data_IF_377688299044
#
_entry.id   IF_377688299044
#
_cell.length_a   1.000
_cell.length_b   1.000
_cell.length_c   1.000
_cell.angle_alpha   90.00
_cell.angle_beta   90.00
_cell.angle_gamma   90.00
#
_symmetry.space_group_name_H-M   'P 1'
#
loop_
_entity.id
_entity.type
_entity.pdbx_description
1 polymer ?
#
# COMPACT_ATOMS: atom_id res chain seq x y z
N UNK A 1 3.87 16.64 11.51
CA UNK A 1 3.14 15.49 11.77
C UNK A 1 1.69 15.59 11.29
N UNK A 2 1.55 14.72 10.07
CA UNK A 2 -0.15 15.14 10.00
C UNK A 2 -0.51 13.90 10.95
N UNK A 3 -1.16 13.47 11.99
CA UNK A 3 -1.18 12.16 12.53
C UNK A 3 -2.59 11.32 11.77
N UNK A 4 -3.14 11.84 10.78
CA UNK A 4 -4.17 11.61 10.26
C UNK A 4 -3.70 10.44 9.31
N UNK A 5 -2.55 10.68 8.17
CA UNK A 5 -2.25 10.08 7.31
C UNK A 5 -1.48 8.56 8.12
N UNK A 6 -0.52 8.81 8.78
CA UNK A 6 0.30 8.37 9.67
C UNK A 6 -0.45 6.85 10.56
N UNK A 7 -1.62 7.21 11.02
CA UNK A 7 -2.55 5.88 10.90
C UNK A 7 -3.07 5.14 10.22
N UNK A 8 -3.55 6.21 8.89
CA UNK A 8 -4.24 5.73 7.98
C UNK A 8 -3.13 4.48 7.30
N UNK A 9 -2.10 4.73 7.51
CA UNK A 9 -0.88 3.99 6.78
C UNK A 9 -0.89 3.06 7.88
N UNK A 10 -0.94 3.26 9.22
CA UNK A 10 -0.24 1.96 9.88
C UNK A 10 -1.79 1.20 10.32
N UNK A 11 -2.77 1.32 9.75
CA UNK A 11 -4.31 0.63 9.66
C UNK A 11 -3.91 -0.18 8.44
N UNK A 12 -3.92 0.45 6.94
CA UNK A 12 -2.85 -0.08 5.99
C UNK A 12 -2.14 -1.51 5.84
N UNK A 13 -1.56 -1.11 6.74
CA UNK A 13 0.07 -2.43 6.91
C UNK A 13 -0.26 -3.57 8.16
N UNK A 14 -1.20 -2.73 8.84
CA UNK A 14 -2.11 -3.74 10.12
C UNK A 14 -2.61 -4.71 9.33
N UNK A 15 -3.69 -4.51 8.34
CA UNK A 15 -4.74 -5.20 7.69
C UNK A 15 -4.15 -6.08 6.76
N UNK A 16 -3.06 -5.68 5.53
CA UNK A 16 -2.29 -5.83 4.84
C UNK A 16 -2.51 -7.77 5.13
N UNK A 17 -1.83 -8.07 5.84
CA UNK A 17 -2.08 -9.69 6.58
C UNK A 17 -3.61 -10.06 6.50
N UNK A 18 -4.35 -9.45 6.67
CA UNK A 18 -6.01 -9.67 7.53
C UNK A 18 -6.76 -9.41 5.95
N UNK A 19 -7.27 -10.59 5.73
CA UNK A 19 -7.89 -10.51 4.09
C UNK A 19 -9.28 -10.47 4.92
N UNK A 20 -9.66 -9.11 5.72
CA UNK A 20 -10.62 -8.40 6.04
C UNK A 20 -11.98 -8.36 5.05
N UNK A 21 -12.77 -9.35 4.79
CA UNK A 21 -13.53 -9.19 3.17
C UNK A 21 -15.14 -8.92 3.98
N UNK A 22 -15.96 -8.45 3.36
CA UNK A 22 -17.51 -9.02 3.35
C UNK A 22 -17.85 -9.47 2.36
N UNK A 23 -18.30 -10.67 2.38
CA UNK A 23 -19.15 -11.21 1.45
C UNK A 23 -21.05 -10.48 1.07
N UNK A 24 -21.47 -10.17 0.39
CA UNK A 24 -22.81 -9.55 -0.28
C UNK A 24 -23.07 -10.82 -1.03
N UNK A 25 -24.54 -11.41 -0.56
CA UNK A 25 -24.79 -12.63 -1.04
C UNK A 25 -26.14 -11.88 -2.37
N UNK A 26 -25.95 -11.48 -3.21
CA UNK A 26 -26.84 -10.79 -4.05
C UNK A 26 -28.05 -12.21 -4.56
N UNK A 27 -29.02 -12.06 -4.97
CA UNK A 27 -29.94 -12.84 -5.48
C UNK A 27 -29.58 -13.46 -7.04
N UNK A 28 -28.69 -13.14 -7.62
CA UNK A 28 -28.05 -13.82 -8.65
C UNK A 28 -27.06 -15.01 -8.11
N UNK A 29 -26.64 -14.82 -6.99
CA UNK A 29 -26.47 -15.96 -6.04
C UNK A 29 -26.84 -17.08 -5.89
N UNK A 30 -28.00 -17.13 -6.65
CA UNK A 30 -28.81 -18.26 -5.82
C UNK A 30 -28.87 -18.95 -7.45
N UNK A 31 -28.85 -19.86 -7.58
CA UNK A 31 -29.06 -21.11 -9.06
C UNK A 31 -30.05 -21.82 -8.19
N UNK A 32 -31.43 -21.72 -8.60
CA UNK A 32 -32.75 -22.64 -8.37
C UNK A 32 -32.99 -22.82 -7.04
N UNK A 33 -32.64 -21.73 -6.18
CA UNK A 33 -32.47 -21.61 -4.54
C UNK A 33 -31.34 -22.29 -3.68
N UNK A 34 -30.60 -22.52 -4.51
CA UNK A 34 -29.22 -23.51 -3.95
C UNK A 34 -28.30 -22.12 -3.97
N UNK A 35 -27.30 -21.66 -3.29
CA UNK A 35 -26.51 -20.75 -2.59
C UNK A 35 -25.07 -21.26 -3.39
N UNK A 36 -24.97 -20.42 -4.36
CA UNK A 36 -23.39 -20.60 -4.80
C UNK A 36 -22.38 -19.84 -4.60
N UNK A 37 -21.61 -20.25 -3.80
CA UNK A 37 -20.58 -19.49 -2.86
C UNK A 37 -19.38 -18.18 -3.80
N UNK A 38 -19.36 -18.87 -5.16
CA UNK A 38 -18.68 -18.22 -5.68
C UNK A 38 -19.16 -16.87 -6.94
N UNK A 39 -20.13 -16.73 -6.33
CA UNK A 39 -21.03 -15.81 -7.19
C UNK A 39 -21.21 -14.73 -6.02
N UNK A 40 -20.77 -14.95 -4.93
CA UNK A 40 -21.27 -13.76 -4.07
C UNK A 40 -19.67 -12.48 -3.97
N UNK A 41 -20.54 -11.28 -4.08
CA UNK A 41 -19.80 -10.16 -4.55
C UNK A 41 -18.77 -9.57 -3.46
N UNK A 42 -17.21 -9.74 -3.25
CA UNK A 42 -16.09 -9.58 -2.06
C UNK A 42 -16.18 -7.89 -2.34
N UNK A 43 -16.51 -6.98 -1.64
CA UNK A 43 -15.86 -5.91 -1.25
C UNK A 43 -14.89 -5.99 0.25
N UNK A 44 -13.27 -5.69 -0.44
CA UNK A 44 -12.38 -6.22 0.35
C UNK A 44 -12.37 -4.82 1.13
N UNK A 45 -11.93 -4.43 2.52
CA UNK A 45 -11.69 -3.36 3.40
C UNK A 45 -10.55 -2.60 2.76
N UNK A 46 -9.27 -4.12 2.95
CA UNK A 46 -7.99 -3.42 2.15
C UNK A 46 -8.10 -2.54 0.95
N UNK A 47 -9.21 -2.58 -0.06
CA UNK A 47 -9.38 -2.47 -1.11
C UNK A 47 -9.64 -0.82 -0.95
N UNK A 48 -10.63 -0.19 0.06
CA UNK A 48 -11.48 0.58 0.44
C UNK A 48 -10.17 1.54 0.85
N UNK A 49 -9.62 1.29 2.52
CA UNK A 49 -8.82 1.67 2.71
C UNK A 49 -7.69 2.18 1.91
N UNK A 50 -7.02 1.68 0.94
CA UNK A 50 -6.01 2.08 -0.12
C UNK A 50 -6.91 3.03 -1.04
N UNK A 51 -8.05 2.97 -1.19
CA UNK A 51 -8.31 3.86 -2.18
C UNK A 51 -8.26 5.01 -1.09
N UNK A 52 -8.67 5.04 -0.33
CA UNK A 52 -8.20 6.53 0.99
C UNK A 52 -6.77 7.28 1.04
N UNK A 53 -5.90 6.19 1.12
CA UNK A 53 -4.34 6.64 1.81
C UNK A 53 -4.44 7.06 0.13
N UNK A 54 -4.69 6.41 -1.66
CA UNK A 54 -4.13 7.25 -2.73
C UNK A 54 -4.70 8.40 -2.63
N UNK A 55 -5.92 8.66 -1.96
CA UNK A 55 -6.43 10.38 -1.97
C UNK A 55 -5.82 10.89 -1.30
N UNK A 56 -5.36 10.69 0.50
CA UNK A 56 -4.94 11.38 0.91
C UNK A 56 -3.27 12.19 0.25
N UNK A 57 -2.47 11.18 -0.45
CA UNK A 57 -1.59 11.03 -0.86
C UNK A 57 -1.72 11.62 -2.21
N UNK A 58 -2.60 11.78 -3.14
CA UNK A 58 -2.67 11.83 -4.38
C UNK A 58 -2.06 13.23 -4.91
N UNK A 59 -2.14 14.63 -3.87
CA UNK A 59 -1.10 15.55 -4.31
C UNK A 59 0.17 15.42 -4.16
N UNK A 60 0.48 14.62 -2.93
CA UNK A 60 1.57 14.68 -2.67
C UNK A 60 3.03 13.50 -3.49
N UNK A 61 2.22 12.84 -3.92
CA UNK A 61 3.13 11.76 -4.29
C UNK A 61 2.19 11.40 -5.71
N UNK A 62 1.27 11.38 -5.74
CA UNK A 62 0.50 10.13 -7.08
C UNK A 62 0.57 11.51 -8.32
N UNK A 63 0.10 12.67 -8.08
CA UNK A 63 0.19 13.19 -8.98
C UNK A 63 1.41 13.60 -9.89
N UNK A 64 2.31 14.29 -8.87
CA UNK A 64 3.91 14.50 -9.59
C UNK A 64 4.43 13.53 -10.43
N UNK A 65 4.08 12.11 -9.54
CA UNK A 65 4.57 10.86 -10.78
C UNK A 65 4.01 10.46 -11.54
N UNK A 66 2.87 10.97 -11.90
CA UNK A 66 1.92 10.53 -13.23
C UNK A 66 2.46 12.41 -13.76
N UNK A 67 2.74 13.17 -13.55
CA UNK A 67 3.27 13.81 -14.47
C UNK A 67 4.54 13.83 -15.31
N UNK A 68 5.18 13.23 -14.12
CA UNK A 68 6.44 12.28 -14.90
C UNK A 68 7.07 11.40 -15.78
N UNK A 69 5.93 10.74 -14.89
CA UNK A 69 5.71 9.55 -16.08
C UNK A 69 4.52 9.68 -17.27
N UNK A 70 4.21 10.93 -17.74
CA UNK A 70 3.22 11.02 -18.56
C UNK A 70 3.04 10.04 -19.40
N UNK A 71 4.56 9.40 -20.62
CA UNK A 71 4.41 9.45 -21.81
C UNK A 71 4.35 7.41 -21.05
N UNK A 72 4.81 7.43 -20.47
CA UNK A 72 5.24 5.62 -20.44
C UNK A 72 4.03 5.05 -19.63
N UNK A 73 2.70 6.27 -19.40
CA UNK A 73 1.68 6.55 -18.60
C UNK A 73 0.61 5.80 -20.23
N UNK A 74 0.83 6.91 -20.70
CA UNK A 74 -0.02 7.12 -21.80
C UNK A 74 0.06 5.85 -22.83
N UNK A 75 1.38 5.17 -22.97
CA UNK A 75 1.72 4.24 -23.73
C UNK A 75 1.05 2.96 -23.29
N UNK A 76 1.21 2.44 -21.73
CA UNK A 76 0.59 1.29 -21.08
C UNK A 76 -1.10 1.36 -21.13
N UNK A 77 -1.69 3.04 -21.36
CA UNK A 77 -3.08 2.89 -21.56
C UNK A 77 -3.78 2.54 -22.76
N UNK A 78 -2.70 2.74 -23.58
CA UNK A 78 -3.32 2.21 -24.78
C UNK A 78 -2.90 0.34 -25.62
N UNK A 79 -1.80 0.18 -24.46
CA UNK A 79 -1.82 -1.39 -24.45
C UNK A 79 -2.55 -2.33 -23.84
N UNK A 80 -3.19 -1.38 -22.90
CA UNK A 80 -4.21 -1.87 -22.06
C UNK A 80 -5.52 -1.93 -23.04
N UNK A 81 -5.58 -1.12 -23.12
CA UNK A 81 -7.16 -0.81 -24.53
C UNK A 81 -7.39 -1.90 -25.37
N UNK A 82 -5.64 -2.21 -26.12
CA UNK A 82 -6.01 -2.92 -27.10
C UNK A 82 -5.71 -4.23 -26.29
N UNK A 83 -5.18 -4.50 -25.45
CA UNK A 83 -5.49 -5.73 -24.83
C UNK A 83 -6.75 -5.78 -24.13
N UNK A 84 -7.87 -5.11 -24.19
CA UNK A 84 -9.55 -5.41 -23.36
C UNK A 84 -9.94 -5.51 -24.93
N UNK A 85 -9.84 -4.63 -25.70
CA UNK A 85 -10.59 -5.22 -27.26
C UNK A 85 -10.17 -6.01 -28.10
N UNK A 86 -9.22 -7.18 -27.48
CA UNK A 86 -8.55 -8.69 -28.10
C UNK A 86 -9.27 -9.33 -26.88
N UNK A 87 -9.36 -9.44 -25.58
CA UNK A 87 -9.66 -10.23 -24.47
C UNK A 87 -11.15 -11.20 -25.10
N UNK A 88 -10.73 -12.42 -24.56
CA UNK A 88 -11.78 -13.25 -24.66
C UNK A 88 -12.59 -12.74 -23.48
N UNK A 89 -12.21 -12.42 -22.48
CA UNK A 89 -12.86 -11.89 -21.06
C UNK A 89 -12.39 -10.49 -20.53
N UNK A 90 -13.28 -9.48 -20.92
CA UNK A 90 -12.90 -8.18 -20.89
C UNK A 90 -12.72 -7.37 -19.00
N UNK A 91 -14.22 -7.87 -18.83
CA UNK A 91 -13.59 -7.78 -17.11
C UNK A 91 -12.91 -8.61 -16.37
N UNK A 92 -12.34 -9.76 -16.83
CA UNK A 92 -11.36 -10.19 -15.96
C UNK A 92 -10.24 -9.20 -16.52
N UNK A 93 -9.68 -9.01 -17.71
CA UNK A 93 -8.20 -8.16 -18.22
C UNK A 93 -8.62 -6.51 -17.42
N UNK A 94 -9.49 -6.48 -17.19
CA UNK A 94 -9.62 -4.48 -16.46
C UNK A 94 -9.37 -5.36 -15.00
N UNK A 95 -10.12 -6.46 -14.50
CA UNK A 95 -9.90 -6.42 -13.09
C UNK A 95 -8.77 -6.78 -12.62
N UNK A 96 -7.72 -7.86 -13.66
CA UNK A 96 -5.99 -7.89 -13.41
C UNK A 96 -5.28 -6.05 -13.34
N UNK A 97 -5.57 -5.70 -14.58
CA UNK A 97 -5.19 -4.31 -14.57
C UNK A 97 -5.25 -3.19 -13.89
N UNK A 98 -6.37 -3.22 -13.06
CA UNK A 98 -6.41 -2.75 -11.71
C UNK A 98 -5.84 -3.06 -11.04
N UNK A 99 -5.82 -4.27 -10.39
CA UNK A 99 -4.89 -4.58 -9.18
C UNK A 99 -3.51 -4.66 -9.38
N UNK A 100 -2.90 -4.45 -10.52
CA UNK A 100 -1.56 -3.91 -11.12
C UNK A 100 -1.21 -2.19 -10.88
N UNK A 101 -2.25 -1.69 -10.90
CA UNK A 101 -2.03 -0.55 -10.50
C UNK A 101 -2.09 -0.41 -9.29
N UNK A 102 -2.93 -0.97 -8.08
CA UNK A 102 -3.00 -0.90 -7.13
C UNK A 102 -1.87 -1.08 -6.46
N UNK A 103 -0.66 -2.07 -7.02
CA UNK A 103 0.66 -2.56 -6.78
C UNK A 103 1.59 -1.19 -6.67
N UNK A 104 1.89 -1.18 -8.26
CA UNK A 104 2.27 0.43 -8.86
C UNK A 104 2.11 1.75 -7.80
N UNK A 105 1.25 2.07 -7.27
CA UNK A 105 0.69 2.92 -7.00
C UNK A 105 0.91 2.88 -5.26
N UNK A 106 1.06 1.53 -4.72
CA UNK A 106 1.63 1.32 -3.51
C UNK A 106 2.84 1.29 -3.07
N UNK A 107 3.54 1.22 -4.24
CA UNK A 107 5.37 0.79 -4.40
C UNK A 107 5.44 2.63 -4.52
N UNK A 108 4.69 3.63 -5.39
CA UNK A 108 5.31 5.01 -5.20
C UNK A 108 4.82 5.23 -3.76
N UNK A 109 3.74 5.09 -3.08
CA UNK A 109 3.48 5.99 -2.02
C UNK A 109 4.55 5.34 -1.18
N UNK A 110 5.12 4.24 -1.05
CA UNK A 110 5.71 3.66 -0.06
C UNK A 110 7.24 4.40 -0.29
N UNK A 111 7.46 4.73 -1.89
CA UNK A 111 9.07 5.67 -1.84
C UNK A 111 9.02 6.66 -1.55
N UNK A 112 7.64 7.55 -0.98
CA UNK A 112 8.07 8.73 -0.52
C UNK A 112 7.89 9.09 0.65
N UNK A 113 7.66 7.93 1.14
CA UNK A 113 7.41 7.79 2.79
C UNK A 113 8.97 7.18 3.23
N UNK A 114 9.53 8.03 4.41
CA UNK A 114 10.65 8.05 5.17
C UNK A 114 10.91 6.43 5.28
N UNK A 115 11.77 5.47 4.97
CA UNK A 115 12.37 3.99 5.40
C UNK A 115 12.13 3.70 6.74
N UNK A 116 12.20 5.15 7.92
CA UNK A 116 12.65 4.87 9.25
C UNK A 116 11.23 4.60 9.50
N UNK A 117 9.81 5.34 9.16
CA UNK A 117 8.93 5.45 9.73
C UNK A 117 8.38 4.12 9.23
N UNK A 118 8.92 3.08 8.08
CA UNK A 118 7.71 2.10 7.57
C UNK A 118 8.68 0.95 8.70
N UNK A 119 9.36 1.15 8.78
CA UNK A 119 10.59 0.23 9.35
C UNK A 119 10.36 0.05 10.68
N UNK A 120 10.11 0.71 11.46
CA UNK A 120 9.50 0.94 12.93
C UNK A 120 8.16 0.55 13.11
N UNK A 121 7.49 1.06 11.98
CA UNK A 121 5.89 0.42 12.12
C UNK A 121 5.79 -0.99 11.23
N UNK A 122 6.50 -1.91 10.31
CA UNK A 122 6.82 -3.25 10.15
C UNK A 122 7.50 -3.87 11.58
N UNK A 123 8.77 -3.40 12.36
CA UNK A 123 9.23 -4.14 12.97
C UNK A 123 8.39 -4.05 14.91
N UNK A 124 7.38 -3.02 14.63
CA UNK A 124 6.86 -2.88 15.88
C UNK A 124 5.76 -3.86 15.83
N UNK A 125 5.08 -4.22 14.65
CA UNK A 125 4.18 -5.19 14.11
C UNK A 125 4.59 -6.78 14.17
N UNK A 126 5.98 -7.08 14.03
CA UNK A 126 6.38 -7.76 13.84
C UNK A 126 7.07 -8.42 15.01
N UNK A 127 7.25 -7.80 16.27
CA UNK A 127 8.28 -7.56 16.88
C UNK A 127 8.26 -7.29 18.51
N UNK A 128 6.75 -6.76 18.66
CA UNK A 128 5.80 -6.17 19.98
C UNK A 128 5.28 -7.41 20.32
N UNK A 129 5.84 -8.17 20.43
CA UNK A 129 6.60 -8.65 22.25
C UNK A 129 7.88 -8.73 23.03
N UNK A 130 8.94 -8.08 22.53
CA UNK A 130 10.05 -7.41 23.52
C UNK A 130 11.06 -6.13 22.59
N UNK A 131 10.11 -5.28 21.88
CA UNK A 131 10.77 -4.64 20.73
C UNK A 131 11.49 -3.16 20.90
N UNK A 132 11.59 -2.59 22.40
CA UNK A 132 12.10 -1.25 22.40
C UNK A 132 13.35 -1.46 23.11
N UNK A 133 13.97 -1.85 23.47
CA UNK A 133 15.11 -1.84 24.05
C UNK A 133 16.46 -2.23 23.14
N UNK A 134 16.69 -2.04 22.04
CA UNK A 134 17.39 -2.61 21.46
C UNK A 134 17.66 -1.03 20.34
N UNK A 135 16.84 -0.49 20.03
CA UNK A 135 17.44 0.72 19.21
C UNK A 135 17.99 2.33 19.54
N UNK A 136 17.38 2.50 21.65
CA UNK A 136 17.85 3.52 22.13
C UNK A 136 19.25 3.42 22.35
N UNK A 137 19.86 2.16 22.23
CA UNK A 137 21.24 1.71 22.26
C UNK A 137 22.42 1.95 20.93
N UNK A 138 21.09 1.56 20.12
CA UNK A 138 22.29 2.09 18.84
C UNK A 138 22.12 3.38 18.19
N UNK A 139 21.15 4.06 18.32
CA UNK A 139 21.19 6.11 18.45
C UNK A 139 22.20 6.65 19.45
N UNK A 140 22.27 5.94 20.53
CA UNK A 140 23.18 6.11 21.40
C UNK A 140 24.43 6.22 21.19
N UNK A 141 25.10 5.18 20.51
CA UNK A 141 25.91 4.81 20.06
C UNK A 141 27.10 5.48 18.77
N UNK A 142 26.03 5.88 18.10
CA UNK A 142 26.51 6.57 16.85
C UNK A 142 26.48 8.51 17.54
N UNK A 143 26.02 8.58 18.55
CA UNK A 143 26.58 10.09 19.03
C UNK A 143 27.63 10.49 19.52
N UNK A 144 28.06 8.69 20.50
CA UNK A 144 29.34 8.79 21.25
C UNK A 144 30.28 8.89 20.21
N UNK A 145 30.55 7.75 18.65
CA UNK A 145 31.51 7.54 17.82
C UNK A 145 31.84 9.30 17.19
N UNK A 146 31.06 10.37 16.97
CA UNK A 146 31.30 11.97 16.47
C UNK A 146 31.98 12.74 18.14
N UNK A 147 31.28 12.15 19.37
CA UNK A 147 31.92 13.18 20.02
C UNK A 147 33.26 12.90 21.05
N UNK A 148 33.74 11.56 20.17
CA UNK A 148 35.19 11.49 20.71
C UNK A 148 36.02 12.05 20.22
N UNK A 149 35.67 12.65 18.68
CA UNK A 149 37.50 13.06 18.15
C UNK A 149 37.50 14.33 18.05
N UNK A 150 36.93 15.11 19.16
CA UNK A 150 36.89 16.63 19.15
C UNK A 150 37.26 17.43 20.30
N UNK A 151 38.29 16.54 21.01
CA UNK A 151 39.12 17.01 22.14
C UNK A 151 40.66 16.79 21.71
N UNK A 152 41.22 16.96 20.90
CA UNK A 152 42.76 16.82 20.63
C UNK A 152 43.06 17.66 19.30
N UNK A 153 42.97 18.86 19.61
CA UNK A 153 43.69 19.61 18.86
C UNK A 153 43.13 21.36 19.64
N UNK A 154 44.10 21.70 20.66
CA UNK A 154 43.84 23.05 21.77
C UNK A 154 45.02 23.10 22.60
#
# INVERSE_FOLDING_TARGET
>A
MSGFKDILLFVFIFILPWQLNHYFFATSSYIAGIRIDHLAYTLYLTDLIWLLLVASYWRSSIKPFIKKAGLPILLSSIWVSWMIAFSVFPLWTLYSYVRLLQVIFTGVLFSHIKREEVQLITWGFFFDNRGPTFFGAASSNEKRKYSGHMVLFG
#
